data_IF_911291947870
#
_entry.id   IF_911291947870
#
_cell.length_a   1.000
_cell.length_b   1.000
_cell.length_c   1.000
_cell.angle_alpha   90.00
_cell.angle_beta   90.00
_cell.angle_gamma   90.00
#
_symmetry.space_group_name_H-M   'P 1'
#
loop_
_entity.id
_entity.type
_entity.pdbx_description
1 polymer ?
#
# COMPACT_ATOMS: atom_id res chain seq x y z
N UNK A 1 24.20 4.55 3.44
CA UNK A 1 24.22 5.43 1.66
C UNK A 1 25.41 5.67 1.66
N UNK A 2 26.40 6.55 2.54
CA UNK A 2 27.96 7.08 2.11
C UNK A 2 28.88 5.49 2.60
N UNK A 3 28.62 4.57 2.91
CA UNK A 3 29.48 3.52 3.70
C UNK A 3 30.30 4.47 4.56
N UNK A 4 30.92 2.95 5.65
CA UNK A 4 31.15 3.52 6.63
C UNK A 4 32.27 4.09 6.47
N UNK A 5 33.55 4.62 5.34
CA UNK A 5 34.13 5.56 5.24
C UNK A 5 33.84 7.14 4.99
N UNK A 6 32.73 7.03 4.68
CA UNK A 6 31.58 8.48 3.99
C UNK A 6 31.65 8.67 5.28
N UNK A 7 30.92 8.14 6.36
CA UNK A 7 30.30 8.45 7.72
C UNK A 7 31.58 9.09 8.82
N UNK A 8 32.93 8.51 8.59
CA UNK A 8 33.74 8.67 9.69
C UNK A 8 34.61 10.51 8.62
N UNK A 9 34.85 10.13 7.39
CA UNK A 9 34.90 11.61 6.82
C UNK A 9 34.32 12.49 7.02
N UNK A 10 32.73 12.62 7.17
CA UNK A 10 31.94 13.67 7.50
C UNK A 10 32.00 13.81 9.06
N UNK A 11 31.80 12.87 10.08
CA UNK A 11 32.27 12.71 11.26
C UNK A 11 34.17 13.93 11.18
N UNK A 12 34.90 13.83 11.07
CA UNK A 12 36.00 14.48 10.89
C UNK A 12 36.25 15.43 10.39
N UNK A 13 35.27 15.41 9.75
CA UNK A 13 34.98 17.13 8.81
C UNK A 13 34.11 17.94 10.26
N UNK A 14 32.78 17.57 11.03
CA UNK A 14 32.51 18.09 11.97
C UNK A 14 33.60 18.09 13.17
N UNK A 15 34.66 17.81 13.39
CA UNK A 15 35.59 18.18 14.35
C UNK A 15 35.51 16.92 15.44
N UNK A 16 34.94 15.73 14.78
CA UNK A 16 34.84 14.53 16.13
C UNK A 16 36.35 14.17 15.90
N UNK A 17 36.88 14.04 17.15
CA UNK A 17 38.11 12.95 17.01
C UNK A 17 38.34 11.36 16.29
N UNK A 18 39.91 11.50 15.72
CA UNK A 18 39.43 9.74 15.48
C UNK A 18 39.18 8.83 16.58
N UNK A 19 39.61 9.34 17.90
CA UNK A 19 39.47 8.08 18.84
C UNK A 19 37.99 8.24 19.42
N UNK A 20 37.64 9.19 19.26
CA UNK A 20 35.91 9.50 19.47
C UNK A 20 35.15 8.57 18.59
N UNK A 21 35.76 8.38 17.17
CA UNK A 21 35.22 7.78 15.91
C UNK A 21 35.47 6.11 16.28
N UNK A 22 36.61 5.88 16.75
CA UNK A 22 37.00 4.67 17.05
C UNK A 22 35.92 3.82 17.55
N UNK A 23 35.61 4.82 19.02
CA UNK A 23 34.94 4.32 20.22
C UNK A 23 33.61 4.11 19.83
N UNK A 24 32.94 4.73 18.79
CA UNK A 24 31.51 4.77 17.81
C UNK A 24 31.67 3.84 17.33
N UNK A 25 33.29 3.30 16.67
CA UNK A 25 32.98 2.06 15.29
C UNK A 25 32.00 1.01 15.48
N UNK A 26 31.59 0.47 16.69
CA UNK A 26 31.32 -0.90 16.96
C UNK A 26 29.73 -0.31 16.88
N UNK A 27 29.30 0.64 17.05
CA UNK A 27 27.35 1.15 16.83
C UNK A 27 27.73 1.32 14.82
N UNK A 28 28.38 1.17 14.13
CA UNK A 28 28.00 1.18 12.98
C UNK A 28 28.18 0.29 11.99
N UNK A 29 28.13 -0.70 12.48
CA UNK A 29 28.29 -2.61 12.34
C UNK A 29 27.52 -3.16 12.66
N UNK A 30 26.00 -3.54 12.59
CA UNK A 30 25.02 -3.79 12.74
C UNK A 30 24.99 -5.39 12.20
N UNK A 31 25.97 -5.80 13.13
CA UNK A 31 26.52 -7.70 12.96
C UNK A 31 26.18 -7.87 14.16
N UNK A 32 25.49 -9.67 13.68
CA UNK A 32 25.16 -10.61 14.32
C UNK A 32 23.42 -10.39 14.80
N UNK A 33 22.97 -11.56 16.12
CA UNK A 33 21.34 -11.72 15.89
C UNK A 33 21.38 -10.27 16.88
N UNK A 34 19.89 -10.18 17.28
CA UNK A 34 18.77 -8.99 18.27
C UNK A 34 19.82 -8.90 19.53
N UNK A 35 20.23 -10.27 20.34
CA UNK A 35 21.11 -10.34 21.66
C UNK A 35 22.06 -10.02 21.84
N UNK A 36 23.14 -10.54 20.32
CA UNK A 36 24.62 -10.20 20.35
C UNK A 36 24.76 -8.75 20.31
N UNK A 37 23.38 -7.84 19.37
CA UNK A 37 23.39 -6.43 19.07
C UNK A 37 23.41 -5.89 20.72
N UNK A 38 22.63 -6.70 21.57
CA UNK A 38 21.87 -5.73 22.89
C UNK A 38 23.16 -5.94 23.72
N UNK A 39 24.00 -7.15 23.71
CA UNK A 39 25.25 -7.47 24.68
C UNK A 39 26.00 -6.56 24.41
N UNK A 40 26.42 -6.08 23.15
CA UNK A 40 27.23 -5.31 22.87
C UNK A 40 27.15 -3.58 22.99
N UNK A 41 25.84 -3.61 22.87
CA UNK A 41 25.54 -2.14 23.13
C UNK A 41 25.37 -2.10 24.72
N UNK A 42 25.37 -2.98 25.82
CA UNK A 42 25.39 -2.78 27.13
C UNK A 42 26.94 -2.71 27.50
N UNK A 43 27.40 -3.16 27.08
CA UNK A 43 29.00 -3.00 27.02
C UNK A 43 29.26 -1.51 26.91
N UNK A 44 28.85 -1.33 25.76
CA UNK A 44 29.05 0.52 25.64
C UNK A 44 28.33 1.62 26.22
N UNK A 45 27.20 1.36 26.73
CA UNK A 45 26.67 1.88 27.42
C UNK A 45 26.52 1.95 28.97
N UNK A 46 27.18 1.19 29.26
CA UNK A 46 27.14 0.44 30.87
C UNK A 46 27.51 1.99 31.72
N UNK A 47 28.26 2.75 31.39
CA UNK A 47 28.27 4.28 32.85
C UNK A 47 27.02 5.20 31.97
N UNK A 48 26.03 4.94 30.70
CA UNK A 48 25.13 5.84 30.92
C UNK A 48 23.71 5.47 30.94
N UNK A 49 22.94 5.92 32.53
CA UNK A 49 21.79 5.68 32.52
C UNK A 49 20.74 5.76 31.67
N UNK A 50 21.02 6.68 30.78
CA UNK A 50 19.72 7.07 29.44
C UNK A 50 20.40 5.91 28.67
N UNK A 51 21.39 5.25 28.55
CA UNK A 51 21.69 4.31 27.65
C UNK A 51 21.02 3.05 28.16
N UNK A 52 20.83 2.74 29.47
CA UNK A 52 20.96 1.22 30.39
C UNK A 52 18.91 1.63 30.14
N UNK A 53 18.46 2.71 30.01
CA UNK A 53 17.34 2.95 29.94
C UNK A 53 16.42 2.65 28.34
N UNK A 54 17.39 2.94 27.99
CA UNK A 54 16.88 2.72 26.17
C UNK A 54 17.38 0.77 25.59
N UNK A 55 18.15 0.48 26.64
CA UNK A 55 18.72 -1.27 26.31
C UNK A 55 17.09 -1.55 26.90
N UNK A 56 17.26 -1.36 27.86
CA UNK A 56 15.47 -2.09 28.91
C UNK A 56 14.31 -2.32 28.20
N UNK A 57 14.14 -0.94 27.04
CA UNK A 57 13.32 -0.89 26.74
C UNK A 57 13.23 -1.65 25.44
N UNK A 58 14.31 -1.88 25.02
CA UNK A 58 14.70 -2.42 23.43
C UNK A 58 14.34 -4.03 24.15
N UNK A 59 15.06 -4.55 25.15
CA UNK A 59 14.84 -5.90 25.62
C UNK A 59 13.36 -6.50 25.87
N UNK A 60 12.86 -5.08 26.39
CA UNK A 60 11.49 -5.69 26.95
C UNK A 60 10.53 -5.42 25.13
N UNK A 61 10.47 -4.73 24.31
CA UNK A 61 10.27 -4.80 22.98
C UNK A 61 10.32 -6.03 21.99
N UNK A 62 11.54 -6.21 22.47
CA UNK A 62 11.77 -7.75 21.92
C UNK A 62 11.21 -8.85 22.13
N UNK A 63 11.64 -9.03 23.61
CA UNK A 63 10.76 -10.67 24.34
C UNK A 63 9.49 -9.99 24.26
N UNK A 64 8.72 -9.32 24.47
CA UNK A 64 7.22 -8.81 24.03
C UNK A 64 6.76 -9.43 22.69
N UNK A 65 7.63 -8.55 21.85
CA UNK A 65 7.46 -9.24 20.35
C UNK A 65 7.53 -10.50 19.67
N UNK A 66 8.50 -10.97 20.54
CA UNK A 66 8.96 -12.79 20.45
C UNK A 66 7.86 -13.85 20.93
N UNK A 67 7.59 -12.95 21.88
CA UNK A 67 5.88 -13.81 22.47
C UNK A 67 4.97 -13.72 21.85
N UNK A 68 5.01 -12.63 21.50
CA UNK A 68 3.35 -12.37 20.76
C UNK A 68 3.38 -13.46 19.65
N UNK A 69 4.25 -13.33 18.99
CA UNK A 69 4.88 -14.25 17.48
C UNK A 69 4.86 -13.15 16.37
N UNK A 70 5.62 -12.80 15.63
CA UNK A 70 5.44 -12.43 14.38
C UNK A 70 5.40 -13.41 12.91
N UNK A 71 4.36 -13.22 12.27
CA UNK A 71 3.83 -13.90 11.12
C UNK A 71 4.93 -14.34 9.86
N UNK A 72 4.96 -12.83 9.49
CA UNK A 72 6.21 -13.01 8.07
C UNK A 72 7.24 -11.74 8.58
N UNK A 73 6.94 -10.87 9.19
CA UNK A 73 7.84 -9.98 9.42
C UNK A 73 9.37 -10.28 10.10
N UNK A 74 10.44 -9.94 10.34
CA UNK A 74 11.91 -9.43 10.69
C UNK A 74 11.79 -8.52 11.74
N UNK A 75 11.90 -8.70 12.75
CA UNK A 75 12.59 -7.33 13.79
C UNK A 75 14.07 -7.33 14.25
N UNK A 76 14.43 -6.70 14.00
CA UNK A 76 15.96 -6.23 14.26
C UNK A 76 16.21 -5.19 14.93
N UNK A 77 17.23 -4.88 15.07
CA UNK A 77 17.56 -3.89 16.55
C UNK A 77 18.61 -2.68 14.57
N UNK A 78 18.41 -1.72 14.66
CA UNK A 78 19.55 -1.17 13.96
C UNK A 78 19.52 0.34 14.63
N UNK A 79 20.69 0.50 15.47
CA UNK A 79 21.59 1.68 15.73
C UNK A 79 21.78 2.65 15.18
N UNK A 80 21.68 2.73 14.26
CA UNK A 80 22.06 3.54 13.07
C UNK A 80 20.17 4.22 12.12
N UNK A 81 19.28 3.64 13.07
CA UNK A 81 18.28 4.37 12.55
C UNK A 81 17.83 5.73 12.75
N UNK A 82 17.69 6.79 12.58
CA UNK A 82 17.78 8.09 12.88
C UNK A 82 16.31 8.73 12.32
N UNK A 83 15.18 8.98 12.69
CA UNK A 83 14.43 9.91 12.55
C UNK A 83 14.61 11.30 12.36
N UNK A 84 13.79 12.54 11.50
CA UNK A 84 14.14 13.66 11.43
C UNK A 84 13.71 14.15 11.76
N UNK A 85 12.67 14.04 13.08
CA UNK A 85 11.80 14.97 14.15
C UNK A 85 12.19 14.79 15.22
N UNK A 86 12.19 15.61 16.30
CA UNK A 86 12.92 15.38 17.54
C UNK A 86 11.94 14.97 18.73
N UNK A 87 10.94 14.94 18.20
CA UNK A 87 9.51 14.79 19.43
C UNK A 87 9.67 12.93 19.55
N UNK A 88 10.42 12.03 19.21
CA UNK A 88 10.16 11.08 20.11
C UNK A 88 11.16 10.56 21.42
N UNK A 89 10.64 10.06 21.93
CA UNK A 89 11.09 10.20 23.61
C UNK A 89 11.48 8.48 23.94
N UNK A 90 11.34 7.59 23.05
CA UNK A 90 11.60 6.65 23.34
C UNK A 90 12.06 5.40 22.34
N UNK A 91 11.82 4.28 22.12
CA UNK A 91 11.69 3.38 21.07
C UNK A 91 11.10 4.12 19.11
N UNK A 92 12.06 4.26 18.49
CA UNK A 92 11.70 4.19 16.83
C UNK A 92 11.81 2.96 16.33
N UNK A 93 10.81 3.11 14.93
CA UNK A 93 11.11 2.02 14.47
C UNK A 93 10.80 2.85 12.86
N UNK A 94 11.17 1.56 11.93
CA UNK A 94 11.17 1.41 10.64
C UNK A 94 10.88 0.30 9.98
N UNK A 95 9.89 0.65 9.10
CA UNK A 95 9.51 -0.70 8.39
C UNK A 95 10.43 -0.79 6.89
N UNK A 96 11.23 -1.55 6.26
CA UNK A 96 11.96 -1.66 5.23
C UNK A 96 10.84 -2.44 3.83
N UNK A 97 11.37 -1.81 3.23
CA UNK A 97 10.79 -2.79 1.79
C UNK A 97 10.94 -4.15 2.02
N UNK A 98 10.31 -5.22 1.42
CA UNK A 98 10.53 -6.44 1.05
C UNK A 98 12.04 -6.67 0.61
N UNK A 99 12.42 -8.15 1.06
CA UNK A 99 14.12 -8.11 -0.05
C UNK A 99 13.76 -8.89 -1.17
N UNK A 100 14.87 -7.64 -2.01
CA UNK A 100 14.67 -7.84 -3.56
C UNK A 100 14.33 -6.67 -4.12
N UNK A 101 13.20 -5.46 -3.46
CA UNK A 101 12.63 -4.73 -3.89
C UNK A 101 13.64 -3.03 -3.45
N UNK A 102 14.34 -2.69 -4.68
CA UNK A 102 15.05 -1.37 -4.91
C UNK A 102 13.95 0.08 -3.86
N UNK A 103 13.59 -0.14 -2.49
CA UNK A 103 12.65 0.85 -2.36
C UNK A 103 13.49 1.12 -1.03
N UNK A 104 13.53 1.93 -0.54
CA UNK A 104 13.60 2.76 1.31
C UNK A 104 12.38 2.31 1.95
N UNK A 105 12.29 2.72 3.22
CA UNK A 105 11.54 2.32 4.19
C UNK A 105 10.26 2.88 3.58
N UNK A 106 9.08 1.76 3.52
CA UNK A 106 7.62 2.17 3.36
C UNK A 106 6.82 2.33 4.15
N UNK A 107 7.15 2.39 5.92
CA UNK A 107 6.32 2.80 6.73
C UNK A 107 7.22 3.22 8.36
N UNK A 108 6.93 3.95 9.45
CA UNK A 108 7.75 4.14 10.55
C UNK A 108 6.99 5.17 11.38
N UNK A 109 7.88 5.06 12.62
CA UNK A 109 7.24 5.89 13.76
C UNK A 109 8.20 5.25 14.92
N UNK A 110 7.32 5.73 16.07
CA UNK A 110 8.01 5.87 17.40
C UNK A 110 6.91 6.48 18.51
N UNK A 111 7.52 6.15 19.97
CA UNK A 111 6.88 6.77 20.75
C UNK A 111 7.66 8.33 21.01
N UNK A 112 6.66 8.45 21.82
CA UNK A 112 6.44 9.89 21.94
C UNK A 112 5.60 10.47 23.26
N UNK A 113 6.30 10.92 24.18
CA UNK A 113 5.74 11.48 25.42
C UNK A 113 5.00 12.88 26.00
N UNK A 114 5.51 13.81 24.65
CA UNK A 114 5.55 14.80 25.28
C UNK A 114 4.76 15.37 24.27
N UNK A 115 4.72 15.31 22.57
CA UNK A 115 3.83 16.09 22.26
C UNK A 115 2.34 15.74 22.45
N UNK A 116 1.88 15.29 22.79
CA UNK A 116 0.68 14.85 22.99
C UNK A 116 0.05 16.16 23.78
N UNK A 117 0.90 16.92 24.96
CA UNK A 117 1.28 18.03 25.44
C UNK A 117 0.70 19.42 24.99
N UNK A 118 1.18 19.15 23.41
CA UNK A 118 1.47 20.36 22.47
C UNK A 118 0.04 20.54 22.01
N UNK A 119 -1.07 19.75 22.48
CA UNK A 119 -2.12 19.75 21.69
C UNK A 119 -3.16 19.67 22.81
N UNK A 120 -2.82 19.51 24.22
CA UNK A 120 -3.38 19.76 25.09
C UNK A 120 -3.64 18.33 26.23
N UNK A 121 -2.88 17.32 25.86
CA UNK A 121 -3.30 16.16 26.18
C UNK A 121 -1.73 16.14 27.56
N UNK A 122 -1.92 16.67 28.39
CA UNK A 122 -0.36 16.40 29.33
C UNK A 122 -0.77 15.13 30.16
N UNK A 123 0.64 14.53 30.30
CA UNK A 123 0.55 13.37 30.78
C UNK A 123 0.26 12.37 30.19
N UNK A 124 0.27 12.32 28.88
CA UNK A 124 -0.22 11.13 27.98
C UNK A 124 0.74 10.94 26.76
N UNK A 125 1.16 9.75 27.02
CA UNK A 125 2.05 8.81 26.40
C UNK A 125 1.58 8.55 24.87
N UNK A 126 2.17 8.66 24.04
CA UNK A 126 1.51 8.45 22.45
C UNK A 126 2.53 7.40 21.53
N UNK A 127 2.14 6.46 20.99
CA UNK A 127 2.95 5.43 19.99
C UNK A 127 2.35 6.26 18.35
N UNK A 128 3.26 6.41 17.78
CA UNK A 128 2.58 6.55 16.28
C UNK A 128 3.18 5.67 15.07
N UNK A 129 2.61 5.27 13.97
CA UNK A 129 3.16 4.64 12.98
C UNK A 129 2.20 5.73 11.40
N UNK A 130 3.23 5.71 10.72
CA UNK A 130 3.05 6.63 9.23
C UNK A 130 3.50 5.63 8.17
N UNK A 131 2.13 5.34 7.58
CA UNK A 131 2.66 4.62 6.51
C UNK A 131 2.93 5.68 4.34
N UNK A 132 3.83 5.11 3.89
CA UNK A 132 4.39 5.37 2.50
C UNK A 132 2.91 4.50 1.57
N UNK A 133 2.12 5.39 1.29
CA UNK A 133 0.92 4.76 0.59
C UNK A 133 1.78 4.85 -1.06
N UNK A 134 2.44 5.91 -1.31
CA UNK A 134 2.53 5.29 -2.72
C UNK A 134 3.87 4.60 -2.98
N UNK A 135 4.97 4.35 -1.69
CA UNK A 135 5.54 2.84 -1.77
C UNK A 135 5.13 1.67 -1.36
N UNK A 136 4.24 1.77 -0.73
CA UNK A 136 3.76 0.25 -0.61
C UNK A 136 2.54 -0.04 -1.88
N UNK A 137 2.31 0.93 -3.01
CA UNK A 137 1.20 0.70 -4.34
C UNK A 137 2.53 0.42 -5.02
N UNK A 138 3.33 0.77 -5.23
CA UNK A 138 4.77 0.40 -6.58
C UNK A 138 5.31 -0.56 -5.47
N UNK A 139 5.18 -1.62 -4.34
CA UNK A 139 5.99 -2.40 -3.88
C UNK A 139 4.86 -3.61 -4.56
N UNK A 140 3.82 -3.14 -4.16
CA UNK A 140 2.59 -3.90 -4.71
C UNK A 140 2.45 -4.89 -5.91
N UNK A 141 2.82 -3.85 -6.70
CA UNK A 141 3.12 -3.74 -7.94
C UNK A 141 4.24 -4.07 -8.84
N UNK A 142 5.30 -3.93 -7.90
CA UNK A 142 6.89 -4.43 -8.42
C UNK A 142 6.88 -6.09 -8.14
N UNK A 143 5.99 -6.51 -7.20
CA UNK A 143 5.94 -8.29 -6.43
C UNK A 143 4.84 -8.61 -7.06
N UNK A 144 3.53 -7.97 -7.63
CA UNK A 144 2.71 -8.41 -8.88
C UNK A 144 1.38 -9.28 -7.40
N UNK A 145 1.69 -8.19 -6.07
CA UNK A 145 0.77 -8.98 -4.89
C UNK A 145 -0.48 -7.98 -4.71
N UNK A 146 -0.88 -7.32 -6.20
CA UNK A 146 -2.41 -7.03 -6.08
C UNK A 146 -3.51 -8.27 -6.28
N UNK A 147 -4.45 -8.28 -5.79
CA UNK A 147 -5.70 -9.18 -5.91
C UNK A 147 -5.83 -8.70 -7.46
N UNK A 148 -6.51 -10.15 -7.77
CA UNK A 148 -7.27 -10.20 -9.34
C UNK A 148 -8.47 -9.14 -9.19
N UNK A 149 -9.34 -9.46 -8.40
CA UNK A 149 -10.53 -8.47 -7.91
C UNK A 149 -10.32 -7.08 -8.25
N UNK A 150 -9.14 -6.46 -8.02
CA UNK A 150 -9.14 -5.15 -8.59
C UNK A 150 -8.74 -5.20 -9.99
N UNK A 151 -7.70 -5.73 -10.72
CA UNK A 151 -8.07 -5.95 -12.46
C UNK A 151 -9.49 -5.96 -12.97
N UNK A 152 -10.04 -6.55 -12.08
CA UNK A 152 -11.44 -7.31 -12.45
C UNK A 152 -12.63 -6.30 -11.74
N UNK A 153 -12.21 -4.87 -11.78
CA UNK A 153 -13.52 -3.59 -11.14
C UNK A 153 -14.22 -3.83 -11.88
N UNK A 154 -14.97 -4.63 -13.45
CA UNK A 154 -16.13 -3.49 -13.94
C UNK A 154 -16.27 -5.32 -14.79
N UNK A 155 -17.34 -6.03 -14.63
CA UNK A 155 -18.15 -6.84 -15.45
C UNK A 155 -18.77 -6.12 -16.76
N UNK A 156 -18.82 -5.15 -16.94
CA UNK A 156 -20.04 -5.18 -17.78
C UNK A 156 -19.87 -3.31 -18.27
N UNK A 157 -19.66 -3.08 -19.27
CA UNK A 157 -19.69 -1.63 -19.37
C UNK A 157 -20.79 -1.22 -20.84
N UNK A 158 -21.44 -0.25 -20.81
CA UNK A 158 -22.58 0.01 -21.48
C UNK A 158 -22.37 0.97 -22.19
N UNK A 159 -22.45 0.85 -24.32
CA UNK A 159 -21.61 1.74 -24.72
C UNK A 159 -22.76 3.02 -24.16
N UNK A 160 -22.41 4.05 -24.26
CA UNK A 160 -22.91 5.26 -24.70
C UNK A 160 -23.28 6.24 -26.16
N UNK A 161 -24.06 5.80 -27.07
CA UNK A 161 -24.53 6.56 -28.37
C UNK A 161 -24.69 8.12 -28.45
N UNK A 162 -25.94 8.00 -27.23
CA UNK A 162 -26.70 9.42 -27.21
C UNK A 162 -27.68 9.59 -25.85
N UNK A 163 -28.38 10.57 -26.18
CA UNK A 163 -29.55 10.58 -25.03
C UNK A 163 -30.01 9.34 -24.39
N UNK A 164 -31.16 9.28 -25.77
CA UNK A 164 -31.98 8.26 -25.69
C UNK A 164 -31.16 6.96 -24.69
N UNK A 165 -30.23 6.25 -25.94
CA UNK A 165 -29.81 4.81 -25.72
C UNK A 165 -29.18 5.33 -23.97
N UNK A 166 -28.53 5.92 -23.85
CA UNK A 166 -27.80 6.04 -22.67
C UNK A 166 -29.01 6.17 -21.41
N UNK A 167 -30.27 6.55 -21.48
CA UNK A 167 -30.86 6.70 -20.80
C UNK A 167 -31.93 5.06 -20.40
N UNK A 168 -31.70 3.97 -21.46
CA UNK A 168 -31.90 2.71 -21.49
C UNK A 168 -31.08 1.60 -20.57
N UNK A 169 -29.59 2.63 -21.37
CA UNK A 169 -28.79 1.66 -20.92
C UNK A 169 -27.89 1.90 -19.48
N UNK A 170 -28.75 2.98 -18.62
CA UNK A 170 -28.60 3.45 -17.21
C UNK A 170 -29.47 2.83 -16.67
N UNK A 171 -30.83 2.23 -16.93
CA UNK A 171 -32.14 1.60 -16.21
C UNK A 171 -31.59 0.13 -16.46
N UNK A 172 -30.31 -0.45 -17.79
CA UNK A 172 -30.44 -1.51 -17.50
C UNK A 172 -28.86 -1.50 -16.69
N UNK A 173 -28.07 -1.06 -16.58
CA UNK A 173 -27.04 -0.89 -15.51
C UNK A 173 -27.65 -0.88 -13.43
N UNK A 174 -29.02 -0.29 -13.76
CA UNK A 174 -29.28 -0.20 -12.20
C UNK A 174 -29.79 -1.66 -12.64
N UNK A 175 -30.69 -2.34 -12.94
CA UNK A 175 -30.64 -3.58 -12.85
C UNK A 175 -29.64 -4.51 -11.97
N UNK A 176 -28.60 -4.46 -13.58
CA UNK A 176 -27.46 -5.45 -13.07
C UNK A 176 -26.40 -5.20 -11.47
N UNK A 177 -26.38 -3.80 -11.73
CA UNK A 177 -26.35 -3.75 -10.01
C UNK A 177 -26.47 -4.32 -9.05
N UNK A 178 -28.17 -4.08 -8.97
CA UNK A 178 -29.43 -4.74 -8.07
C UNK A 178 -29.20 -6.16 -7.86
N UNK A 179 -28.42 -7.13 -9.13
CA UNK A 179 -27.95 -8.49 -8.61
C UNK A 179 -26.54 -8.41 -8.54
N UNK A 180 -25.88 -7.69 -8.03
CA UNK A 180 -24.62 -7.72 -7.71
C UNK A 180 -24.02 -7.33 -9.18
N UNK A 181 -23.85 -7.48 -9.96
CA UNK A 181 -22.84 -7.11 -11.17
C UNK A 181 -22.49 -6.02 -11.01
N UNK A 182 -20.97 -5.69 -11.33
CA UNK A 182 -20.61 -4.51 -11.72
C UNK A 182 -20.22 -4.19 -13.14
N UNK A 183 -21.22 -3.32 -13.14
CA UNK A 183 -21.89 -2.87 -14.30
C UNK A 183 -21.37 -1.34 -14.54
N UNK A 184 -21.19 -0.50 -15.27
CA UNK A 184 -20.71 1.10 -15.69
C UNK A 184 -21.41 1.41 -17.33
N UNK A 185 -21.89 2.94 -17.29
CA UNK A 185 -22.29 3.29 -18.76
C UNK A 185 -20.97 4.22 -19.11
N UNK A 186 -20.64 4.14 -19.92
CA UNK A 186 -19.30 5.14 -20.49
C UNK A 186 -19.68 6.65 -20.60
N UNK A 187 -19.23 7.62 -19.73
CA UNK A 187 -19.74 8.75 -19.16
C UNK A 187 -20.14 9.92 -19.98
N UNK A 188 -19.72 9.46 -21.05
CA UNK A 188 -20.10 10.54 -22.60
C UNK A 188 -20.52 9.65 -23.67
N UNK A 189 -21.00 10.72 -24.78
CA UNK A 189 -21.51 10.09 -26.33
C UNK A 189 -19.86 9.87 -26.68
N UNK A 190 -19.87 9.04 -27.81
CA UNK A 190 -18.84 8.78 -28.08
C UNK A 190 -18.19 8.17 -29.12
N UNK A 191 -17.38 8.34 -29.77
CA UNK A 191 -17.04 6.89 -31.87
C UNK A 191 -17.06 5.83 -30.63
N UNK A 192 -17.19 4.75 -31.50
CA UNK A 192 -17.44 3.19 -31.20
C UNK A 192 -16.15 2.40 -30.56
N UNK A 193 -15.28 3.40 -31.18
CA UNK A 193 -13.88 2.88 -31.45
C UNK A 193 -13.09 3.19 -29.99
N UNK A 194 -13.73 4.24 -29.69
CA UNK A 194 -12.92 4.82 -28.14
C UNK A 194 -13.38 4.46 -27.07
N UNK A 195 -15.11 3.90 -26.71
CA UNK A 195 -15.29 3.24 -25.83
C UNK A 195 -14.74 1.75 -25.99
N UNK A 196 -15.10 1.27 -27.02
CA UNK A 196 -14.79 -0.40 -26.84
C UNK A 196 -13.09 -0.50 -26.31
N UNK A 197 -11.93 0.66 -26.89
CA UNK A 197 -10.16 0.57 -26.79
C UNK A 197 -10.79 1.13 -24.74
N UNK A 198 -11.47 1.91 -24.06
CA UNK A 198 -11.55 2.12 -22.81
C UNK A 198 -12.04 0.70 -22.24
N UNK A 199 -12.99 0.08 -22.93
CA UNK A 199 -13.58 -1.29 -22.23
C UNK A 199 -12.23 -2.54 -22.23
N UNK A 200 -11.40 -2.34 -23.52
CA UNK A 200 -10.18 -3.37 -23.83
C UNK A 200 -8.94 -2.81 -22.61
N UNK A 201 -8.68 -1.88 -21.88
CA UNK A 201 -8.06 -1.14 -21.62
C UNK A 201 -8.03 -1.22 -19.91
N UNK A 202 -9.07 -2.10 -19.26
CA UNK A 202 -9.66 -1.87 -18.71
C UNK A 202 -10.04 -3.89 -18.26
N UNK A 203 -9.65 -4.29 -19.19
CA UNK A 203 -9.69 -5.77 -19.35
C UNK A 203 -11.45 -6.06 -19.15
N UNK A 204 -12.38 -5.18 -19.35
CA UNK A 204 -13.88 -5.33 -18.96
C UNK A 204 -14.39 -7.17 -19.55
N UNK A 205 -14.85 -7.33 -19.50
CA UNK A 205 -15.22 -9.08 -20.08
C UNK A 205 -16.52 -8.99 -21.37
N UNK A 206 -17.33 -7.87 -20.64
CA UNK A 206 -18.94 -7.95 -21.48
C UNK A 206 -19.02 -6.15 -21.71
N UNK A 207 -19.45 -5.77 -23.01
CA UNK A 207 -19.65 -4.82 -23.90
C UNK A 207 -21.25 -4.79 -23.89
N UNK A 208 -22.06 -3.96 -23.82
CA UNK A 208 -23.06 -4.20 -24.18
C UNK A 208 -23.82 -2.77 -24.92
N UNK A 209 -24.29 -2.91 -26.08
CA UNK A 209 -24.88 -1.96 -27.28
C UNK A 209 -26.16 -2.23 -27.00
N UNK A 210 -26.80 -0.89 -26.86
CA UNK A 210 -27.98 -0.32 -27.54
C UNK A 210 -27.93 0.99 -28.27
N UNK A 211 -27.91 0.37 -29.48
CA UNK A 211 -28.83 1.55 -30.67
C UNK A 211 -29.92 2.10 -30.58
N UNK A 212 -30.11 2.70 -31.79
CA UNK A 212 -31.83 2.84 -32.26
C UNK A 212 -32.24 1.98 -32.63
N UNK A 213 -31.83 0.60 -33.76
CA UNK A 213 -32.40 -0.40 -33.67
C UNK A 213 -32.65 -1.13 -32.54
N UNK A 214 -31.73 -1.81 -31.59
CA UNK A 214 -31.92 -2.29 -30.42
C UNK A 214 -33.08 -1.78 -29.48
N UNK A 215 -33.03 -0.36 -29.21
CA UNK A 215 -34.35 0.14 -28.84
C UNK A 215 -35.88 0.07 -29.26
N UNK A 216 -35.82 0.12 -30.83
CA UNK A 216 -37.02 -0.02 -31.70
C UNK A 216 -37.46 -1.67 -30.97
N UNK A 217 -36.54 -2.10 -30.79
CA UNK A 217 -36.51 -4.12 -31.09
C UNK A 217 -36.78 -4.70 -29.63
N UNK A 218 -36.52 -3.48 -28.84
CA UNK A 218 -36.71 -3.38 -26.79
C UNK A 218 -35.87 -5.07 -26.53
N UNK A 219 -33.93 -4.68 -27.21
CA UNK A 219 -33.21 -5.47 -27.14
C UNK A 219 -31.90 -4.58 -26.91
N UNK A 220 -31.14 -5.70 -26.66
CA UNK A 220 -29.67 -5.14 -26.24
C UNK A 220 -28.49 -6.27 -26.95
N UNK A 221 -27.45 -5.75 -27.19
CA UNK A 221 -26.46 -7.05 -27.91
C UNK A 221 -25.40 -6.46 -26.74
N UNK A 222 -25.27 -8.19 -26.54
CA UNK A 222 -23.69 -8.63 -25.38
C UNK A 222 -22.64 -8.80 -25.98
N UNK A 223 -21.71 -7.88 -26.26
CA UNK A 223 -19.90 -8.31 -27.03
C UNK A 223 -19.08 -8.87 -26.12
N UNK A 224 -18.87 -10.14 -26.03
CA UNK A 224 -17.96 -11.10 -25.20
C UNK A 224 -17.18 -10.84 -25.78
N UNK A 225 -15.96 -9.47 -25.03
CA UNK A 225 -14.86 -9.04 -25.42
C UNK A 225 -13.35 -10.33 -25.50
N UNK A 226 -13.45 -11.01 -24.74
CA UNK A 226 -12.30 -11.87 -24.89
C UNK A 226 -12.51 -13.28 -26.07
N UNK A 227 -13.87 -13.49 -26.31
CA UNK A 227 -14.31 -14.33 -27.60
C UNK A 227 -14.50 -13.70 -29.04
N UNK A 228 -14.76 -12.25 -28.71
CA UNK A 228 -15.29 -11.57 -29.86
C UNK A 228 -16.77 -11.93 -30.45
N UNK A 229 -17.58 -12.60 -29.38
CA UNK A 229 -19.08 -13.21 -30.00
C UNK A 229 -19.93 -12.22 -29.63
N UNK A 230 -20.95 -12.22 -29.64
CA UNK A 230 -22.05 -11.12 -29.85
C UNK A 230 -22.93 -12.21 -29.41
N UNK A 231 -24.42 -11.90 -28.45
CA UNK A 231 -25.97 -12.29 -28.22
C UNK A 231 -26.34 -11.51 -27.59
N UNK A 232 -28.21 -11.01 -28.29
CA UNK A 232 -28.59 -10.36 -28.10
C UNK A 232 -29.48 -11.28 -26.85
N UNK A 233 -29.97 -9.91 -26.51
CA UNK A 233 -30.94 -10.41 -25.05
C UNK A 233 -32.25 -9.12 -25.45
N UNK A 234 -33.33 -9.42 -24.60
CA UNK A 234 -34.32 -8.68 -24.55
C UNK A 234 -34.13 -7.45 -22.96
N UNK A 235 -34.10 -6.21 -23.45
CA UNK A 235 -34.51 -5.67 -22.40
C UNK A 235 -35.76 -5.36 -21.66
N UNK A 236 -37.09 -6.41 -21.92
CA UNK A 236 -37.77 -6.84 -20.94
C UNK A 236 -37.36 -7.99 -20.09
N UNK A 237 -36.44 -8.76 -20.57
CA UNK A 237 -35.45 -10.05 -19.60
C UNK A 237 -34.52 -9.87 -19.54
N UNK A 238 -33.92 -8.78 -19.09
CA UNK A 238 -32.36 -8.62 -18.58
C UNK A 238 -31.98 -9.74 -17.06
N UNK A 239 -33.07 -10.50 -16.68
CA UNK A 239 -32.92 -11.94 -15.83
C UNK A 239 -31.83 -12.84 -16.74
N UNK A 240 -31.97 -13.26 -17.91
CA UNK A 240 -31.58 -14.26 -18.85
C UNK A 240 -29.89 -14.06 -19.12
N UNK A 241 -29.47 -12.39 -19.18
CA UNK A 241 -28.43 -11.99 -19.14
C UNK A 241 -27.70 -12.33 -18.03
N UNK A 242 -28.44 -11.81 -16.49
CA UNK A 242 -27.49 -12.10 -15.20
C UNK A 242 -27.32 -13.81 -14.78
N UNK A 243 -28.21 -14.40 -15.41
CA UNK A 243 -28.24 -15.84 -14.85
C UNK A 243 -27.04 -16.68 -15.96
N UNK A 244 -26.66 -15.51 -17.13
CA UNK A 244 -25.60 -16.02 -17.84
C UNK A 244 -24.32 -15.58 -17.41
N UNK A 245 -24.14 -14.43 -16.35
CA UNK A 245 -22.92 -14.03 -15.53
C UNK A 245 -22.86 -14.68 -14.24
N UNK A 246 -23.40 -15.36 -13.89
CA UNK A 246 -23.78 -16.12 -13.02
C UNK A 246 -22.67 -17.20 -13.05
#
# INVERSE_FOLDING_TARGET
KIGEDGVKKEMLAKGITEEAIEKASPLFLPQGSNNEQLERLDGLLKDSEEGKKGLNELRFILETISALGLQSAKLSIDVTLARGLNYYTGAIFEVAAPEGVKMGSIGGGGRYDDLTGIFGLKNVSGVGISFGLDRIYLVLEELDLFPEAIDRSLQVLCVNFGEKEAMAALKLVTQLRKAGIKADMYPSSAKMQKQMKYANNRNVPYVILIGEQELSNNSFVVKNMNEGSQLEYSLNNVGAFIDYLS
#
